data_IF_348773202976
#
_entry.id   IF_348773202976
#
_cell.length_a   1.000
_cell.length_b   1.000
_cell.length_c   1.000
_cell.angle_alpha   90.00
_cell.angle_beta   90.00
_cell.angle_gamma   90.00
#
_symmetry.space_group_name_H-M   'P 1'
#
loop_
_entity.id
_entity.type
_entity.pdbx_description
1 polymer ?
#
# COMPACT_ATOMS: atom_id res chain seq x y z
N UNK A 1 -6.17 8.54 6.07
CA UNK A 1 -5.23 7.29 5.93
C UNK A 1 -5.28 6.20 6.90
N UNK A 2 -5.77 6.99 8.40
CA UNK A 2 -5.63 5.87 9.99
C UNK A 2 -7.25 5.16 9.20
N UNK A 3 -7.99 6.07 8.80
CA UNK A 3 -9.53 5.21 8.74
C UNK A 3 -9.86 4.33 7.80
N UNK A 4 -8.56 4.60 6.89
CA UNK A 4 -8.66 3.56 5.93
C UNK A 4 -7.60 2.39 6.57
N UNK A 5 -6.61 2.28 7.02
CA UNK A 5 -5.49 1.43 7.45
C UNK A 5 -6.53 0.73 8.78
N UNK A 6 -7.27 1.52 9.34
CA UNK A 6 -8.24 0.26 10.51
C UNK A 6 -9.39 -0.10 9.45
N UNK A 7 -9.91 -0.31 8.63
CA UNK A 7 -10.64 -0.81 7.77
C UNK A 7 -9.85 -2.01 6.85
N UNK A 8 -8.76 -1.32 6.23
CA UNK A 8 -8.02 -2.63 5.39
C UNK A 8 -7.39 -3.36 6.48
N UNK A 9 -7.07 -3.06 8.27
CA UNK A 9 -6.51 -4.33 9.13
C UNK A 9 -7.84 -5.29 9.15
N UNK A 10 -8.93 -4.46 10.02
CA UNK A 10 -10.16 -5.52 9.87
C UNK A 10 -10.80 -6.02 8.64
N UNK A 11 -10.50 -6.25 8.02
CA UNK A 11 -10.61 -6.79 6.81
C UNK A 11 -9.63 -8.34 6.38
N UNK A 12 -8.71 -7.49 6.34
CA UNK A 12 -7.42 -8.91 6.52
C UNK A 12 -7.36 -9.24 7.12
N UNK A 13 -7.69 -9.01 8.72
CA UNK A 13 -7.92 -9.96 9.93
C UNK A 13 -9.09 -11.27 9.70
N UNK A 14 -10.17 -11.05 8.58
CA UNK A 14 -11.09 -11.13 8.53
C UNK A 14 -11.00 -12.58 7.74
N UNK A 15 -9.86 -12.47 6.26
CA UNK A 15 -8.94 -13.28 5.51
C UNK A 15 -8.26 -14.12 6.52
N UNK A 16 -7.99 -13.73 7.59
CA UNK A 16 -7.15 -14.88 8.44
C UNK A 16 -5.47 -14.55 8.51
N UNK A 17 -4.92 -13.17 8.09
CA UNK A 17 -4.27 -12.50 7.72
C UNK A 17 -3.69 -12.25 9.22
N UNK A 18 -2.35 -12.08 9.77
CA UNK A 18 -1.96 -11.14 10.56
C UNK A 18 -1.34 -9.92 10.60
N UNK A 19 -1.72 -9.18 11.17
CA UNK A 19 -1.79 -7.42 10.78
C UNK A 19 -0.98 -6.73 11.97
N UNK A 20 0.11 -6.57 12.01
CA UNK A 20 0.73 -5.37 12.39
C UNK A 20 0.56 -3.96 12.09
N UNK A 21 0.06 -2.71 12.94
CA UNK A 21 -0.25 -1.59 12.32
C UNK A 21 0.99 -1.10 13.52
N UNK A 22 1.68 0.04 12.15
CA UNK A 22 2.65 1.37 13.03
C UNK A 22 1.75 2.29 13.53
N UNK A 23 0.67 2.66 13.70
CA UNK A 23 -0.45 3.19 14.74
C UNK A 23 -1.90 2.79 14.58
N UNK A 24 -2.21 3.27 15.36
CA UNK A 24 -3.89 2.61 15.59
C UNK A 24 -4.34 4.32 16.30
N UNK A 25 -4.01 4.98 16.39
CA UNK A 25 -4.63 6.42 16.88
C UNK A 25 -3.68 7.07 16.49
N UNK A 26 -5.02 8.56 16.13
CA UNK A 26 -4.48 9.92 15.45
C UNK A 26 -2.85 10.37 16.60
N UNK A 27 -2.98 10.23 17.77
CA UNK A 27 -1.75 11.13 18.27
C UNK A 27 -0.50 10.36 18.21
N UNK A 28 -0.33 9.18 18.11
CA UNK A 28 0.88 8.49 18.18
C UNK A 28 1.78 8.65 17.31
N UNK A 29 2.47 9.52 17.46
CA UNK A 29 4.29 9.91 16.64
C UNK A 29 4.91 8.61 16.57
N UNK A 30 5.34 7.66 15.51
CA UNK A 30 6.26 6.64 15.20
C UNK A 30 7.21 7.66 14.17
N UNK A 31 8.16 7.26 14.38
CA UNK A 31 9.33 7.80 13.52
C UNK A 31 9.32 7.49 12.37
N UNK A 32 10.25 7.98 11.26
CA UNK A 32 10.05 7.67 10.00
C UNK A 32 11.17 6.28 10.13
N UNK A 33 12.37 5.89 10.76
CA UNK A 33 12.51 4.48 11.08
C UNK A 33 12.21 3.56 11.45
N UNK A 34 11.76 4.13 12.90
CA UNK A 34 10.90 3.22 13.34
C UNK A 34 10.00 2.41 12.63
N UNK A 35 9.11 3.33 12.00
CA UNK A 35 7.99 2.61 10.45
C UNK A 35 8.73 1.78 10.03
N UNK A 36 9.74 1.62 9.61
CA UNK A 36 10.33 1.06 9.05
C UNK A 36 10.55 -0.50 9.77
N UNK A 37 11.16 -0.22 10.72
CA UNK A 37 11.92 -1.42 11.76
C UNK A 37 10.56 -2.05 12.24
N UNK A 38 9.62 -1.68 12.72
CA UNK A 38 8.29 -2.32 12.98
C UNK A 38 7.51 -3.57 11.96
N UNK A 39 7.34 -3.83 10.95
CA UNK A 39 7.80 -4.22 9.94
C UNK A 39 8.75 -6.06 9.96
N UNK A 40 9.97 -5.22 9.76
CA UNK A 40 10.84 -5.96 9.97
C UNK A 40 11.21 -6.94 10.88
N UNK A 41 10.55 -6.31 11.98
CA UNK A 41 10.92 -6.79 13.28
C UNK A 41 9.73 -7.59 13.27
N UNK A 42 8.74 -7.71 13.18
CA UNK A 42 7.51 -8.27 13.43
C UNK A 42 7.20 -9.78 12.07
N UNK A 43 8.50 -9.81 11.33
CA UNK A 43 8.91 -10.63 10.03
C UNK A 43 7.77 -10.56 9.24
N UNK A 44 7.22 -9.85 9.05
CA UNK A 44 5.96 -9.71 7.57
C UNK A 44 6.31 -10.12 6.46
N UNK A 45 5.21 -10.62 5.97
CA UNK A 45 5.01 -10.88 4.50
C UNK A 45 5.10 -9.70 3.41
N UNK A 46 4.40 -8.27 3.88
CA UNK A 46 4.07 -7.66 2.85
C UNK A 46 4.12 -6.64 3.69
N UNK A 47 4.40 -4.98 3.12
CA UNK A 47 4.45 -3.86 4.00
C UNK A 47 3.37 -3.12 3.31
N UNK A 48 2.45 -2.43 3.12
CA UNK A 48 1.93 -1.39 2.97
C UNK A 48 1.31 -0.20 3.37
N UNK A 49 2.11 0.92 2.60
CA UNK A 49 2.27 2.72 3.23
C UNK A 49 1.30 2.91 2.74
N UNK A 50 0.45 3.66 3.55
CA UNK A 50 -0.65 4.58 3.14
C UNK A 50 -0.65 5.94 2.87
N UNK A 51 -0.92 6.64 1.91
CA UNK A 51 -0.56 7.99 2.16
C UNK A 51 -1.93 8.71 0.71
N UNK A 52 -1.79 9.88 1.24
CA UNK A 52 -2.98 11.18 0.31
C UNK A 52 -1.78 11.75 -0.34
N UNK A 53 -1.90 11.65 -1.97
CA UNK A 53 -0.63 12.56 -2.14
C UNK A 53 -0.96 14.48 -2.54
N UNK A 54 0.42 14.79 -2.70
CA UNK A 54 -0.03 16.22 -3.24
C UNK A 54 0.23 16.74 -4.49
N UNK A 55 -0.20 17.61 -4.93
CA UNK A 55 0.61 17.81 -6.85
C UNK A 55 0.04 19.32 -7.12
N UNK A 56 -0.22 19.40 -8.51
CA UNK A 56 -0.68 20.43 -9.05
C UNK A 56 -2.78 20.02 -8.88
N UNK A 57 -3.45 20.97 -9.23
CA UNK A 57 -4.52 20.81 -9.08
C UNK A 57 -5.04 20.00 -10.00
N UNK A 58 -4.35 19.33 -11.25
CA UNK A 58 -4.65 18.44 -12.11
C UNK A 58 -4.75 17.27 -11.86
N UNK A 59 -3.62 16.84 -10.98
CA UNK A 59 -3.14 15.70 -10.54
C UNK A 59 -4.15 14.76 -9.87
N UNK A 60 -4.40 13.38 -10.54
CA UNK A 60 -4.91 12.75 -10.24
C UNK A 60 -5.20 11.24 -10.08
N UNK A 61 -5.16 10.04 -9.31
CA UNK A 61 -5.41 8.87 -9.91
C UNK A 61 -4.45 8.26 -8.64
N UNK A 62 -4.70 7.12 -8.24
CA UNK A 62 -3.92 6.24 -7.49
C UNK A 62 -2.68 5.83 -7.83
N UNK A 63 -1.53 5.85 -7.25
CA UNK A 63 -0.38 5.30 -7.64
C UNK A 63 0.08 4.43 -6.29
N UNK A 64 1.05 3.72 -6.83
CA UNK A 64 1.93 2.27 -6.31
C UNK A 64 3.07 2.41 -6.47
N UNK A 65 4.13 2.81 -5.24
CA UNK A 65 5.50 3.23 -5.49
C UNK A 65 6.23 1.92 -4.71
N UNK A 66 6.98 0.78 -5.66
CA UNK A 66 7.17 -0.02 -5.19
C UNK A 66 9.35 0.24 -5.30
N UNK A 67 9.87 -0.29 -4.34
CA UNK A 67 11.48 0.12 -4.08
C UNK A 67 11.79 -0.32 -5.24
N UNK A 68 13.18 0.33 -6.03
CA UNK A 68 13.54 0.53 -6.94
C UNK A 68 15.27 -0.05 -6.48
N UNK A 69 16.52 0.00 -7.39
CA UNK A 69 17.41 -0.07 -7.65
C UNK A 69 18.39 -0.29 -6.16
N UNK A 70 18.22 -0.52 -5.26
CA UNK A 70 18.63 -0.35 -3.73
C UNK A 70 19.24 -1.98 -3.62
N UNK A 71 20.31 -2.06 -2.34
CA UNK A 71 20.70 -3.32 -1.95
C UNK A 71 19.47 -4.39 -1.34
N UNK A 72 19.14 -3.67 -0.61
CA UNK A 72 17.60 -4.25 0.46
C UNK A 72 16.87 -5.00 -0.92
N UNK A 73 16.46 -4.24 -1.49
CA UNK A 73 14.90 -4.16 -2.53
C UNK A 73 15.01 -5.87 -3.62
N UNK A 74 16.73 -5.45 -3.56
CA UNK A 74 17.45 -6.53 -4.69
C UNK A 74 17.18 -8.29 -4.23
N UNK A 75 17.96 -7.93 -2.94
CA UNK A 75 18.02 -8.91 -1.94
C UNK A 75 16.43 -9.86 -1.35
N UNK A 76 15.20 -8.96 -1.43
CA UNK A 76 13.61 -9.12 -1.82
C UNK A 76 13.09 -9.79 -2.81
N UNK A 77 13.37 -9.07 -3.89
CA UNK A 77 12.83 -9.41 -5.18
C UNK A 77 13.63 -8.64 -6.25
N UNK A 78 13.61 -8.91 -7.02
CA UNK A 78 14.40 -8.22 -8.76
C UNK A 78 12.86 -7.44 -9.14
N UNK A 79 13.26 -6.56 -9.94
CA UNK A 79 12.97 -5.10 -10.16
C UNK A 79 11.52 -5.71 -11.26
N UNK A 80 11.65 -6.14 -11.48
CA UNK A 80 10.40 -7.31 -12.64
C UNK A 80 9.69 -7.66 -11.60
N UNK A 81 9.66 -8.34 -10.44
CA UNK A 81 8.58 -8.80 -9.60
C UNK A 81 8.10 -7.78 -8.59
N UNK A 82 8.75 -6.85 -7.94
CA UNK A 82 8.06 -5.54 -7.70
C UNK A 82 7.45 -4.69 -8.72
N UNK A 83 7.55 -4.73 -9.67
CA UNK A 83 6.97 -4.07 -11.10
C UNK A 83 5.56 -5.08 -11.10
N UNK A 84 5.60 -5.95 -11.47
CA UNK A 84 4.00 -7.26 -11.11
C UNK A 84 3.51 -6.97 -10.38
N UNK A 85 4.22 -7.43 -8.65
CA UNK A 85 3.06 -7.41 -7.78
C UNK A 85 2.56 -5.48 -7.82
N UNK A 86 3.05 -4.76 -7.68
CA UNK A 86 2.78 -3.23 -7.36
C UNK A 86 2.09 -3.18 -9.05
N UNK A 87 1.64 -3.47 -9.64
CA UNK A 87 0.61 -3.48 -10.75
C UNK A 87 -0.48 -4.38 -10.21
N UNK A 88 -0.21 -5.67 -9.75
CA UNK A 88 -1.22 -6.35 -9.21
C UNK A 88 -2.24 -5.42 -8.42
N UNK A 89 -1.45 -5.16 -7.49
CA UNK A 89 -2.00 -4.51 -6.42
C UNK A 89 -2.76 -2.88 -6.38
N UNK A 90 -2.32 -3.08 -7.85
CA UNK A 90 -2.75 -0.97 -8.13
C UNK A 90 -4.00 -1.53 -8.90
N UNK A 91 -4.35 -2.95 -9.71
CA UNK A 91 -5.21 -3.04 -10.60
C UNK A 91 -6.44 -3.51 -9.53
N UNK A 92 -6.04 -4.30 -8.42
CA UNK A 92 -7.28 -4.56 -8.17
C UNK A 92 -7.89 -3.13 -7.17
N UNK A 93 -7.20 -2.44 -6.66
CA UNK A 93 -7.19 -1.09 -6.00
C UNK A 93 -8.34 -0.05 -6.82
N UNK A 94 -7.96 -0.11 -8.57
CA UNK A 94 -8.57 0.14 -9.38
C UNK A 94 -10.00 -0.30 -9.49
N UNK A 95 -9.90 -1.89 -9.49
CA UNK A 95 -11.37 -2.33 -10.23
C UNK A 95 -12.25 -2.10 -8.84
N UNK A 96 -11.80 -1.81 -7.06
CA UNK A 96 -12.47 -1.92 -6.21
C UNK A 96 -12.75 -0.06 -6.60
N UNK A 97 -12.25 0.68 -6.81
CA UNK A 97 -12.89 1.80 -6.56
C UNK A 97 -12.75 2.73 -8.05
N UNK A 98 -13.16 1.95 -8.74
CA UNK A 98 -13.92 2.46 -10.32
C UNK A 98 -13.21 3.18 -10.84
N UNK A 99 -11.37 3.56 -9.97
CA UNK A 99 -10.47 5.04 -10.58
C UNK A 99 -9.96 4.15 -12.46
N UNK A 100 -10.24 4.98 -13.05
CA UNK A 100 -9.39 4.71 -13.87
C UNK A 100 -8.14 5.15 -13.77
N UNK A 101 -7.56 6.18 -13.38
CA UNK A 101 -6.00 6.71 -13.48
C UNK A 101 -5.40 6.25 -12.38
N UNK A 102 -3.72 5.75 -12.77
CA UNK A 102 -2.67 5.79 -12.02
C UNK A 102 -1.77 4.47 -12.30
N UNK A 103 -0.85 4.69 -11.77
CA UNK A 103 0.59 4.01 -12.28
C UNK A 103 1.14 3.48 -10.66
N UNK A 104 2.35 2.33 -11.37
CA UNK A 104 3.27 1.58 -10.00
C UNK A 104 4.39 2.38 -11.11
N UNK A 105 5.10 2.45 -10.11
CA UNK A 105 6.74 3.50 -10.29
C UNK A 105 7.75 2.86 -9.27
N UNK A 106 8.83 2.04 -10.14
CA UNK A 106 9.81 2.31 -9.48
C UNK A 106 10.43 3.33 -8.60
N UNK A 107 10.70 3.22 -7.43
CA UNK A 107 11.41 4.39 -6.92
C UNK A 107 12.53 4.69 -5.76
N UNK A 108 13.29 4.86 -5.48
CA UNK A 108 14.41 4.77 -4.36
C UNK A 108 14.57 5.99 -3.27
N UNK A 109 13.39 7.12 -3.41
CA UNK A 109 13.69 7.98 -2.50
C UNK A 109 13.06 7.60 -1.39
N UNK A 110 11.97 6.61 -1.07
CA UNK A 110 11.28 6.19 -0.25
C UNK A 110 11.99 5.47 0.88
N UNK A 111 13.01 5.77 2.40
CA UNK A 111 13.36 5.25 3.01
C UNK A 111 12.75 3.86 3.31
N UNK A 112 11.46 4.28 3.59
CA UNK A 112 10.73 3.12 4.71
C UNK A 112 9.98 1.82 3.63
N UNK A 113 10.18 2.32 1.85
CA UNK A 113 10.47 1.06 1.14
C UNK A 113 11.89 -0.03 0.94
N UNK A 114 12.73 0.99 0.70
CA UNK A 114 14.22 0.90 0.30
C UNK A 114 15.17 0.04 1.67
N UNK A 115 14.22 0.28 2.89
CA UNK A 115 14.59 -0.32 4.32
C UNK A 115 14.37 -1.40 4.42
N UNK A 116 12.75 -1.74 3.92
CA UNK A 116 12.48 -2.90 4.38
C UNK A 116 12.61 -4.44 3.63
N UNK A 117 12.92 -5.18 4.94
CA UNK A 117 13.35 -6.84 4.34
C UNK A 117 12.00 -7.73 3.64
N UNK A 118 11.04 -7.37 3.06
CA UNK A 118 10.20 -7.91 2.63
C UNK A 118 9.34 -7.35 1.41
N UNK A 119 8.64 -7.37 0.19
CA UNK A 119 7.87 -6.59 -0.53
C UNK A 119 7.12 -5.19 0.37
N UNK A 120 7.84 -3.78 0.02
CA UNK A 120 6.96 -2.66 0.70
C UNK A 120 6.36 -1.87 -0.58
N UNK A 121 5.15 -1.81 -0.51
CA UNK A 121 4.33 -0.66 -1.24
C UNK A 121 3.70 0.90 -0.59
N UNK A 122 4.18 1.82 -1.49
CA UNK A 122 3.84 2.97 -1.20
C UNK A 122 2.32 3.36 -1.77
N UNK A 123 0.94 3.16 -1.59
CA UNK A 123 0.07 3.77 -1.81
C UNK A 123 -0.45 4.57 -1.77
N UNK A 124 -0.65 5.72 -2.73
CA UNK A 124 -0.91 6.60 -2.73
C UNK A 124 -2.27 6.73 -3.18
N UNK A 125 -3.72 7.15 -2.45
CA UNK A 125 -5.04 6.90 -2.56
C UNK A 125 -5.72 7.77 -3.46
N UNK A 126 -4.72 8.84 -3.78
CA UNK A 126 -5.54 9.87 -4.54
C UNK A 126 -4.81 11.33 -3.88
N UNK A 127 -5.38 12.07 -4.56
CA UNK A 127 -4.67 13.70 -4.73
C UNK A 127 -5.85 14.12 -3.99
N UNK A 128 -4.94 14.96 -2.69
CA UNK A 128 -5.77 15.92 -1.31
C UNK A 128 -5.57 17.23 -2.37
N UNK A 129 -5.14 17.59 -3.21
CA UNK A 129 -5.11 18.59 -3.81
C UNK A 129 -5.89 18.72 -5.31
N UNK A 130 -6.36 17.64 -5.59
CA UNK A 130 -7.86 17.73 -6.25
C UNK A 130 -9.07 17.57 -5.59
N UNK A 131 -9.58 18.63 -5.66
CA UNK A 131 -11.19 18.90 -5.03
C UNK A 131 -11.68 17.91 -5.79
N UNK A 132 -11.95 17.29 -6.16
CA UNK A 132 -12.69 15.17 -6.62
C UNK A 132 -12.31 14.38 -5.68
N UNK A 133 -11.16 14.53 -6.08
CA UNK A 133 -10.71 12.98 -5.36
C UNK A 133 -10.27 13.24 -3.64
N UNK A 134 -10.27 14.62 -3.18
CA UNK A 134 -10.23 14.94 -1.69
C UNK A 134 -11.47 14.85 -1.02
N UNK A 135 -12.60 15.41 -2.24
CA UNK A 135 -14.09 14.72 -1.73
C UNK A 135 -14.16 13.15 -1.28
N UNK A 136 -13.94 12.08 -2.12
CA UNK A 136 -14.01 10.85 -2.45
C UNK A 136 -13.27 10.40 -1.11
N UNK A 137 -11.85 10.95 -1.20
CA UNK A 137 -11.17 10.28 -0.01
C UNK A 137 -11.98 10.51 1.39
N UNK A 138 -12.29 11.58 1.78
CA UNK A 138 -13.40 12.09 2.68
C UNK A 138 -14.71 11.25 3.02
N UNK A 139 -14.93 10.77 2.23
CA UNK A 139 -16.02 9.73 2.58
C UNK A 139 -15.79 8.07 2.60
N UNK A 140 -16.48 7.91 3.61
CA UNK A 140 -16.53 6.29 4.18
C UNK A 140 -16.82 5.60 2.94
N UNK A 141 -17.73 5.76 2.38
CA UNK A 141 -17.93 4.46 0.87
C UNK A 141 -16.59 4.54 0.23
N UNK A 142 -15.91 5.44 -0.26
CA UNK A 142 -14.89 5.34 -0.66
C UNK A 142 -13.79 4.61 -0.17
N UNK A 143 -13.23 5.39 1.28
CA UNK A 143 -12.39 4.88 1.92
C UNK A 143 -12.95 3.09 2.22
N UNK A 144 -14.05 2.45 2.13
CA UNK A 144 -14.16 0.90 1.96
C UNK A 144 -14.01 0.80 0.95
N UNK A 145 -14.16 1.04 -0.18
CA UNK A 145 -13.92 0.55 -1.42
C UNK A 145 -12.13 0.67 -1.83
N UNK A 146 -11.31 1.58 -1.44
CA UNK A 146 -9.64 1.48 -0.83
C UNK A 146 -9.31 -0.28 -0.37
N UNK A 147 -9.86 0.27 1.08
CA UNK A 147 -9.55 -0.64 2.24
C UNK A 147 -9.92 -2.43 1.60
N UNK A 148 -10.96 -2.63 0.65
CA UNK A 148 -11.66 -3.58 0.20
C UNK A 148 -10.48 -3.90 -1.24
N UNK A 149 -10.13 -3.14 -2.36
CA UNK A 149 -9.28 -3.20 -3.04
C UNK A 149 -7.63 -3.63 -2.80
N UNK A 150 -7.16 -3.00 -1.69
CA UNK A 150 -5.82 -3.51 -1.31
C UNK A 150 -6.06 -4.77 -0.34
N UNK A 151 -7.15 -5.48 0.01
CA UNK A 151 -6.82 -6.74 0.28
C UNK A 151 -7.11 -7.61 -0.46
N UNK A 152 -7.94 -7.28 -1.44
CA UNK A 152 -8.06 -8.31 -2.80
C UNK A 152 -6.58 -8.41 -3.85
N UNK A 153 -5.70 -7.33 -3.06
CA UNK A 153 -4.54 -6.53 -4.04
C UNK A 153 -3.46 -8.08 -3.20
N UNK A 154 -3.69 -7.66 -1.78
CA UNK A 154 -2.45 -8.80 -1.17
C UNK A 154 -3.43 -9.89 -1.07
N UNK A 155 -4.37 -10.41 -1.11
CA UNK A 155 -4.65 -11.86 -1.03
C UNK A 155 -3.76 -12.11 -2.80
N UNK A 156 -4.63 -11.57 -3.94
CA UNK A 156 -3.83 -11.99 -4.76
C UNK A 156 -1.63 -11.84 -4.94
N UNK A 157 -0.87 -11.02 -3.99
CA UNK A 157 0.48 -10.69 -3.80
C UNK A 157 0.57 -12.79 -2.87
N UNK A 158 -0.18 -12.66 -2.03
CA UNK A 158 0.29 -13.94 -1.07
C UNK A 158 -0.02 -15.05 -2.41
N UNK A 159 -0.67 -15.35 -3.50
CA UNK A 159 -1.06 -16.33 -4.20
C UNK A 159 0.30 -16.55 -5.09
N UNK A 160 0.36 -15.34 -5.44
CA UNK A 160 1.54 -15.50 -6.65
C UNK A 160 3.20 -15.43 -5.61
N UNK A 161 3.20 -15.04 -4.45
CA UNK A 161 4.38 -15.69 -3.64
C UNK A 161 4.05 -17.02 -3.00
N UNK A 162 3.20 -17.88 -3.35
CA UNK A 162 2.85 -19.07 -2.63
C UNK A 162 2.59 -19.18 -0.93
N UNK A 163 2.17 -18.13 -0.72
CA UNK A 163 2.02 -18.32 1.10
C UNK A 163 0.36 -18.94 1.41
N UNK A 164 -0.39 -18.76 0.01
CA UNK A 164 -1.74 -19.37 0.24
C UNK A 164 -2.14 -19.99 -1.01
N UNK A 165 -2.83 -20.87 -1.17
CA UNK A 165 -3.31 -21.40 -2.13
C UNK A 165 -4.40 -20.72 -2.88
N UNK A 166 -3.64 -20.87 -4.69
CA UNK A 166 -4.66 -20.29 -5.74
C UNK A 166 -6.64 -20.64 -5.27
N UNK A 167 -7.01 -20.02 -5.13
CA UNK A 167 -8.34 -20.31 -4.77
C UNK A 167 -9.36 -20.01 -6.33
#
# INVERSE_FOLDING_TARGET
>A
TLEVGVLLRDLLLAEGATVVMTRDTQKTFVGMLERADIPNNAGADFVLRLHCNSGNQWAKGIQVYCPSDSSYAREVADMDTYRTMGNTLLSAIKTATGQTRGDCTLNNSYVGNNWSKMPSFLVEMGYMTSQEEDYLLSTPVYQQWLAQGMVEGVVQLAQLRGLIDKQ
#
